data_IF_331325284797
#
_entry.id   IF_331325284797
#
_cell.length_a   1.000
_cell.length_b   1.000
_cell.length_c   1.000
_cell.angle_alpha   90.00
_cell.angle_beta   90.00
_cell.angle_gamma   90.00
#
_symmetry.space_group_name_H-M   'P 1'
#
loop_
_entity.id
_entity.type
_entity.pdbx_description
1 polymer ?
#
# COMPACT_ATOMS: atom_id res chain seq x y z
N UNK A 1 -0.25 5.34 17.69
CA UNK A 1 -1.23 6.53 18.49
C UNK A 1 -2.41 5.77 18.83
N UNK A 2 -3.07 5.93 19.55
CA UNK A 2 -3.91 5.49 19.94
C UNK A 2 -5.35 5.60 19.23
N UNK A 3 -6.25 4.99 18.29
CA UNK A 3 -7.14 5.17 17.38
C UNK A 3 -8.36 6.12 18.26
N UNK A 4 -8.63 6.33 18.85
CA UNK A 4 -9.95 7.17 19.57
C UNK A 4 -8.61 8.75 19.53
N UNK A 5 -7.57 8.72 19.99
CA UNK A 5 -7.01 9.88 19.89
C UNK A 5 -6.85 10.26 18.42
N UNK A 6 -6.51 9.77 18.00
CA UNK A 6 -6.18 9.93 16.51
C UNK A 6 -7.27 10.57 16.02
N UNK A 7 -8.45 9.77 15.80
CA UNK A 7 -9.79 10.63 15.26
C UNK A 7 -10.10 11.94 15.95
N UNK A 8 -9.58 12.15 17.08
CA UNK A 8 -10.40 13.36 17.66
C UNK A 8 -9.02 14.49 17.32
N UNK A 9 -8.19 14.05 17.02
CA UNK A 9 -6.90 15.02 16.60
C UNK A 9 -7.34 15.08 14.80
N UNK A 10 -7.57 14.57 14.15
CA UNK A 10 -8.01 14.60 12.87
C UNK A 10 -9.25 15.38 12.64
N UNK A 11 -10.23 15.19 13.52
CA UNK A 11 -11.80 15.93 13.38
C UNK A 11 -11.12 17.45 14.03
N UNK A 12 -10.93 17.60 14.97
CA UNK A 12 -10.05 18.87 15.13
C UNK A 12 -8.88 19.98 14.26
N UNK A 13 -8.39 19.16 12.97
CA UNK A 13 -7.79 19.20 11.67
C UNK A 13 -6.22 20.06 12.47
N UNK A 14 -5.65 18.76 12.86
CA UNK A 14 -4.50 18.84 13.76
C UNK A 14 -3.81 18.59 12.87
N UNK A 15 -4.14 17.70 11.28
CA UNK A 15 -3.36 17.36 10.15
C UNK A 15 -3.17 17.94 8.67
N UNK A 16 -4.35 18.64 9.17
CA UNK A 16 -4.86 19.85 7.73
C UNK A 16 -3.69 19.91 6.73
N UNK A 17 -2.55 20.62 7.42
CA UNK A 17 -1.51 21.16 6.18
C UNK A 17 -0.88 19.80 5.98
N UNK A 18 -0.74 18.41 6.72
CA UNK A 18 0.02 17.19 6.18
C UNK A 18 -1.22 16.86 5.29
N UNK A 19 -2.36 16.88 5.33
CA UNK A 19 -3.01 16.47 3.88
C UNK A 19 -3.26 17.48 3.29
N UNK A 20 -2.82 18.80 3.27
CA UNK A 20 -2.43 19.72 2.19
C UNK A 20 -1.35 19.59 1.40
N UNK A 21 -0.15 19.01 1.94
CA UNK A 21 0.93 18.30 1.38
C UNK A 21 0.83 16.95 0.74
N UNK A 22 0.18 16.34 1.29
CA UNK A 22 -0.45 14.75 0.54
C UNK A 22 -1.28 15.05 -0.47
N UNK A 23 -2.31 15.78 -0.36
CA UNK A 23 -3.77 15.83 -1.41
C UNK A 23 -3.15 17.21 -2.87
N UNK A 24 -2.82 17.78 -2.37
CA UNK A 24 -2.26 19.42 -2.93
C UNK A 24 -3.74 20.20 -3.16
N UNK A 25 -4.71 19.50 -3.30
CA UNK A 25 -5.74 20.10 -3.42
C UNK A 25 -6.71 20.65 -1.81
N UNK A 26 -6.93 21.92 -2.41
CA UNK A 26 -7.46 22.57 -0.58
C UNK A 26 -8.59 21.82 -0.54
N UNK A 27 -9.68 22.23 -1.61
CA UNK A 27 -10.84 21.06 -1.57
C UNK A 27 -11.52 19.94 -1.29
N UNK A 28 -10.24 18.60 -1.10
CA UNK A 28 -10.32 17.48 -1.02
C UNK A 28 -10.12 17.32 0.69
N UNK A 29 -9.61 18.32 1.44
CA UNK A 29 -9.81 18.20 2.79
C UNK A 29 -10.59 17.54 3.99
N UNK A 30 -11.83 18.18 3.62
CA UNK A 30 -13.01 17.87 3.94
C UNK A 30 -13.39 16.10 3.85
N UNK A 31 -13.03 15.76 2.60
CA UNK A 31 -13.31 14.49 2.33
C UNK A 31 -12.45 13.36 2.53
N UNK A 32 -11.11 14.22 2.57
CA UNK A 32 -9.84 13.12 3.74
C UNK A 32 -9.97 12.77 4.59
N UNK A 33 -10.27 14.18 5.40
CA UNK A 33 -10.78 13.63 7.01
C UNK A 33 -11.30 12.62 7.15
N UNK A 34 -12.60 12.91 6.53
CA UNK A 34 -13.56 11.93 6.30
C UNK A 34 -13.22 10.25 6.08
N UNK A 35 -12.80 10.36 5.31
CA UNK A 35 -11.78 8.95 4.49
C UNK A 35 -10.61 8.26 5.90
N UNK A 36 -9.99 9.16 6.05
CA UNK A 36 -8.90 8.59 7.34
C UNK A 36 -10.12 7.88 8.62
N UNK A 37 -10.68 9.22 8.95
CA UNK A 37 -11.93 8.82 10.17
C UNK A 37 -12.42 7.32 9.91
N UNK A 38 -12.88 7.01 8.38
CA UNK A 38 -13.66 6.04 8.59
C UNK A 38 -12.64 4.78 8.57
N UNK A 39 -11.56 5.10 7.57
CA UNK A 39 -10.33 3.91 7.80
C UNK A 39 -10.52 3.42 9.39
N UNK A 40 -9.78 4.35 10.38
CA UNK A 40 -9.63 3.83 11.70
C UNK A 40 -10.87 3.58 12.26
N UNK A 41 -12.40 4.01 12.35
CA UNK A 41 -13.75 3.10 13.05
C UNK A 41 -13.62 2.08 12.16
N UNK A 42 -13.04 1.90 10.91
CA UNK A 42 -13.77 0.31 10.15
C UNK A 42 -12.42 -1.13 11.03
N UNK A 43 -11.21 0.11 11.07
CA UNK A 43 -10.30 -0.66 11.74
C UNK A 43 -10.50 -0.91 13.27
N UNK A 44 -11.51 -0.30 13.80
CA UNK A 44 -12.03 -0.74 15.82
C UNK A 44 -12.68 -1.60 15.17
N UNK A 45 -13.68 -1.19 14.55
CA UNK A 45 -14.68 -2.47 14.31
C UNK A 45 -14.45 -3.76 14.25
N UNK A 46 -13.07 -3.99 13.63
CA UNK A 46 -12.32 -5.11 12.96
C UNK A 46 -11.56 -5.98 14.17
N UNK A 47 -11.24 -5.04 14.97
CA UNK A 47 -9.86 -5.84 15.39
C UNK A 47 -9.90 -4.88 16.51
N UNK A 48 -10.37 -3.87 17.29
CA UNK A 48 -10.45 -2.75 18.32
C UNK A 48 -10.01 -2.06 18.70
N UNK A 49 -9.71 -1.33 19.86
CA UNK A 49 -8.48 -0.29 20.14
C UNK A 49 -7.79 -0.66 20.50
N UNK A 50 -6.61 0.32 19.89
CA UNK A 50 -4.89 -0.24 19.96
C UNK A 50 -4.04 0.74 18.93
N UNK A 51 -2.87 0.81 19.90
CA UNK A 51 -2.17 1.39 18.89
C UNK A 51 -1.85 1.46 17.63
N UNK A 52 -1.93 1.95 16.56
CA UNK A 52 -1.99 2.35 14.88
C UNK A 52 -1.21 3.18 14.67
N UNK A 53 -0.84 2.58 13.34
CA UNK A 53 -0.21 3.58 12.12
C UNK A 53 -1.02 3.98 11.18
N UNK A 54 -0.65 4.92 10.30
CA UNK A 54 -1.17 5.00 9.13
C UNK A 54 -0.50 5.13 7.76
N UNK A 55 -0.89 4.51 6.72
CA UNK A 55 0.18 4.50 5.51
C UNK A 55 -0.42 5.18 4.62
N UNK A 56 0.17 5.76 3.19
CA UNK A 56 -0.70 6.03 2.30
C UNK A 56 0.09 5.22 1.15
N UNK A 57 -0.16 5.05 0.04
CA UNK A 57 0.41 4.92 -1.43
C UNK A 57 -0.30 5.32 -2.71
N UNK A 58 -0.04 6.28 -3.27
CA UNK A 58 -0.80 6.75 -4.33
C UNK A 58 -0.88 5.71 -5.34
N UNK A 59 -2.25 6.12 -6.45
CA UNK A 59 -1.87 5.18 -7.83
C UNK A 59 -0.99 6.31 -8.51
N UNK A 60 -0.50 6.05 -9.63
CA UNK A 60 -0.39 6.64 -11.17
C UNK A 60 -1.22 6.97 -12.31
N UNK A 61 -0.69 8.07 -12.98
CA UNK A 61 -1.19 8.42 -14.28
C UNK A 61 0.22 8.35 -15.06
N UNK A 62 0.35 7.65 -16.56
CA UNK A 62 0.77 7.31 -17.76
C UNK A 62 0.98 8.76 -18.50
N UNK A 63 1.72 9.62 -18.07
CA UNK A 63 2.34 10.80 -19.13
C UNK A 63 2.42 10.33 -20.70
N UNK A 64 3.40 9.51 -21.09
CA UNK A 64 3.76 9.39 -22.14
C UNK A 64 4.23 7.71 -22.63
N UNK A 65 4.48 7.29 -23.31
CA UNK A 65 5.67 6.48 -23.59
C UNK A 65 4.62 4.75 -23.79
N UNK A 66 3.39 4.47 -23.92
CA UNK A 66 2.15 3.86 -24.25
C UNK A 66 2.50 2.42 -23.31
N UNK A 67 3.08 2.20 -22.12
CA UNK A 67 3.22 1.70 -21.56
C UNK A 67 4.61 0.16 -21.62
N UNK A 68 5.39 0.86 -22.70
CA UNK A 68 6.11 0.21 -23.00
C UNK A 68 7.31 -0.10 -22.40
N UNK A 69 7.57 0.15 -21.06
CA UNK A 69 8.34 -0.35 -20.02
C UNK A 69 8.99 -2.22 -20.03
N UNK A 70 7.92 -2.62 -20.37
CA UNK A 70 7.92 -3.99 -20.00
C UNK A 70 8.70 -4.51 -21.05
N UNK A 71 8.87 -3.57 -22.71
CA UNK A 71 9.94 -3.79 -23.47
C UNK A 71 11.29 -3.05 -23.76
N UNK A 72 11.76 -2.64 -22.79
CA UNK A 72 12.91 -1.63 -22.71
C UNK A 72 12.36 -0.40 -23.46
N UNK A 73 11.91 0.20 -23.24
CA UNK A 73 10.66 1.16 -23.77
C UNK A 73 10.73 2.44 -22.77
N UNK A 74 10.96 4.11 -23.47
CA UNK A 74 10.93 4.83 -22.48
C UNK A 74 9.69 5.06 -22.05
N UNK A 75 9.34 5.52 -20.77
CA UNK A 75 7.35 5.76 -20.54
C UNK A 75 8.21 6.89 -19.44
N UNK A 76 7.16 8.05 -19.26
CA UNK A 76 7.15 9.01 -18.61
C UNK A 76 6.17 8.97 -17.53
N UNK A 77 5.77 8.77 -16.14
CA UNK A 77 4.34 8.83 -15.32
C UNK A 77 5.02 9.80 -14.30
N UNK A 78 3.98 9.39 -13.64
CA UNK A 78 4.03 10.37 -11.92
C UNK A 78 2.49 9.86 -11.23
N UNK A 79 3.08 9.67 -9.97
CA UNK A 79 1.89 9.96 -8.99
C UNK A 79 0.78 10.46 -8.77
N UNK A 80 -0.25 10.10 -8.81
CA UNK A 80 -1.29 11.08 -8.40
C UNK A 80 -1.72 11.53 -7.07
N UNK A 81 -3.20 11.70 -6.86
CA UNK A 81 -3.47 12.38 -5.39
C UNK A 81 -4.99 11.40 -5.58
N UNK A 82 -4.92 10.52 -5.78
CA UNK A 82 -5.82 9.29 -5.34
C UNK A 82 -4.71 8.26 -4.79
N UNK A 83 -5.25 7.77 -3.56
CA UNK A 83 -4.46 6.88 -2.74
C UNK A 83 -4.99 5.84 -2.23
N UNK A 84 -4.03 4.44 -2.27
CA UNK A 84 -4.83 3.55 -0.95
C UNK A 84 -3.60 3.78 0.47
N UNK A 85 -4.93 3.85 1.51
CA UNK A 85 -4.76 4.01 2.84
C UNK A 85 -4.62 2.84 3.62
N UNK A 86 -3.78 2.39 4.52
CA UNK A 86 -3.78 1.65 5.47
C UNK A 86 -3.75 2.05 7.18
N UNK A 87 -4.86 1.36 7.83
CA UNK A 87 -4.63 1.92 9.13
C UNK A 87 -4.06 0.27 9.83
N UNK A 88 -2.94 -0.03 10.54
CA UNK A 88 -1.34 -1.19 10.25
C UNK A 88 -1.45 -1.09 12.13
N UNK A 89 -1.30 -1.85 12.61
CA UNK A 89 -1.20 -2.82 14.10
C UNK A 89 0.21 -3.66 13.84
N UNK A 90 1.14 -3.64 14.83
CA UNK A 90 2.01 -4.68 14.75
C UNK A 90 1.64 -5.75 15.75
N UNK A 91 1.63 -6.94 15.45
CA UNK A 91 1.71 -7.91 15.92
C UNK A 91 2.59 -9.11 16.53
N UNK A 92 2.43 -9.48 17.35
CA UNK A 92 3.66 -10.60 18.08
C UNK A 92 3.47 -11.93 17.32
N UNK A 93 2.25 -12.45 16.94
CA UNK A 93 1.96 -13.20 16.40
C UNK A 93 2.43 -13.29 14.72
N UNK A 94 3.47 -14.10 14.20
CA UNK A 94 4.18 -14.55 13.25
C UNK A 94 3.37 -14.53 11.67
N UNK A 95 2.05 -13.37 11.48
CA UNK A 95 0.93 -13.52 10.57
C UNK A 95 0.70 -11.91 10.43
N UNK A 96 0.45 -11.89 8.83
CA UNK A 96 -0.18 -10.93 8.42
C UNK A 96 -1.80 -11.01 7.86
N UNK A 97 -2.59 -10.10 8.45
CA UNK A 97 -3.79 -10.22 8.66
C UNK A 97 -4.29 -8.85 7.91
N UNK A 98 -4.83 -8.56 6.59
CA UNK A 98 -5.49 -7.76 6.26
C UNK A 98 -6.86 -7.67 5.30
N UNK A 99 -7.54 -6.40 6.24
CA UNK A 99 -9.36 -6.62 5.44
C UNK A 99 -9.00 -4.97 4.25
N UNK A 100 -9.27 -5.59 3.09
CA UNK A 100 -9.78 -4.61 2.00
C UNK A 100 -11.01 -4.26 1.83
N UNK A 101 -11.38 -2.79 2.02
CA UNK A 101 -12.90 -2.50 2.37
C UNK A 101 -13.69 -3.28 1.24
N UNK A 102 -14.75 -3.81 1.71
CA UNK A 102 -15.57 -4.64 1.19
C UNK A 102 -15.26 -6.39 0.73
N UNK A 103 -14.27 -6.38 1.09
CA UNK A 103 -13.64 -7.84 0.78
C UNK A 103 -13.58 -8.58 2.42
N UNK A 104 -13.29 -10.17 2.26
CA UNK A 104 -12.70 -11.10 3.35
C UNK A 104 -11.67 -10.55 3.96
N UNK A 105 -11.18 -11.10 5.01
CA UNK A 105 -9.79 -11.12 5.64
C UNK A 105 -9.28 -12.26 5.28
N UNK A 106 -7.85 -11.62 4.46
CA UNK A 106 -6.91 -12.48 4.22
C UNK A 106 -6.04 -12.28 5.31
N UNK A 107 -5.61 -13.70 5.57
CA UNK A 107 -4.45 -14.01 6.97
C UNK A 107 -2.86 -15.00 6.33
N UNK A 108 -2.23 -14.35 6.04
CA UNK A 108 -0.57 -15.04 6.23
C UNK A 108 0.36 -15.49 6.65
N UNK A 109 0.55 -16.63 7.10
CA UNK A 109 1.73 -17.05 7.97
C UNK A 109 3.01 -16.81 7.49
N UNK A 110 3.83 -16.17 7.78
CA UNK A 110 5.12 -15.94 7.65
C UNK A 110 5.97 -17.25 7.09
N UNK A 111 5.46 -18.03 7.91
CA UNK A 111 6.92 -19.15 7.74
C UNK A 111 6.26 -20.47 6.35
N UNK A 112 5.17 -19.84 5.93
CA UNK A 112 5.15 -20.09 4.49
C UNK A 112 4.46 -19.25 3.40
N UNK A 113 5.33 -18.43 2.98
CA UNK A 113 5.79 -17.75 1.85
C UNK A 113 5.60 -17.89 0.16
N UNK A 114 5.86 -19.26 -0.03
CA UNK A 114 5.78 -20.14 -1.07
C UNK A 114 4.69 -19.56 -1.83
N UNK A 115 4.57 -19.95 -3.31
CA UNK A 115 4.01 -19.40 -4.28
C UNK A 115 2.78 -20.37 -4.59
N UNK A 116 1.51 -20.04 -4.35
CA UNK A 116 0.73 -20.96 -4.58
C UNK A 116 -0.51 -20.44 -6.24
N UNK A 117 -0.52 -21.87 -6.29
CA UNK A 117 -1.80 -21.27 -8.34
C UNK A 117 -2.73 -20.69 -7.65
N UNK A 118 -3.30 -21.52 -6.66
CA UNK A 118 -4.69 -21.25 -6.71
C UNK A 118 -4.97 -19.81 -5.88
N UNK A 119 -4.18 -19.23 -5.71
CA UNK A 119 -4.04 -17.93 -4.57
C UNK A 119 -3.59 -16.97 -6.39
N UNK A 120 -3.69 -17.01 -7.38
CA UNK A 120 -3.07 -16.43 -8.75
C UNK A 120 -3.86 -15.38 -9.18
N UNK A 121 -3.73 -14.34 -9.62
CA UNK A 121 -4.97 -13.01 -9.61
C UNK A 121 -5.85 -13.12 -8.51
N UNK A 122 -5.31 -13.22 -7.40
CA UNK A 122 -6.40 -12.65 -5.87
C UNK A 122 -4.84 -11.54 -5.24
N UNK A 123 -5.60 -10.77 -4.35
CA UNK A 123 -4.92 -10.25 -3.20
C UNK A 123 -4.05 -10.76 -2.23
N UNK A 124 -4.05 -11.91 -2.13
CA UNK A 124 -3.38 -12.76 -0.98
C UNK A 124 -1.74 -13.40 -2.00
N UNK A 125 -1.95 -13.46 -3.31
CA UNK A 125 -0.64 -13.71 -4.15
C UNK A 125 -0.14 -12.18 -3.74
N UNK A 126 0.00 -11.46 -3.94
CA UNK A 126 0.49 -9.91 -4.01
C UNK A 126 1.17 -9.40 -2.88
N UNK A 127 0.05 -9.87 -1.57
CA UNK A 127 0.65 -9.63 -0.47
C UNK A 127 2.35 -10.70 0.00
N UNK A 128 1.21 -12.09 -0.38
CA UNK A 128 2.80 -13.28 0.07
C UNK A 128 4.01 -12.71 -1.01
N UNK A 129 3.61 -12.50 -1.93
CA UNK A 129 5.07 -11.99 -2.81
C UNK A 129 5.35 -10.70 -2.49
N UNK A 130 4.97 -9.90 -1.81
CA UNK A 130 5.94 -8.80 -1.65
C UNK A 130 6.48 -9.13 -0.11
N UNK A 131 6.12 -10.00 1.15
CA UNK A 131 6.68 -10.15 1.98
C UNK A 131 7.84 -11.31 1.51
N UNK A 132 7.80 -12.35 0.41
CA UNK A 132 8.67 -13.59 -0.05
C UNK A 132 10.09 -12.59 -0.44
N UNK A 133 9.66 -11.71 -1.35
CA UNK A 133 10.74 -11.01 -1.90
C UNK A 133 11.43 -10.08 -1.06
N UNK A 134 10.62 -9.76 -0.20
CA UNK A 134 11.37 -8.22 1.10
C UNK A 134 12.34 -9.50 2.05
N UNK A 135 11.73 -10.51 1.98
CA UNK A 135 12.76 -11.87 2.98
C UNK A 135 14.06 -12.66 2.23
N UNK A 136 13.62 -12.30 1.06
CA UNK A 136 14.66 -13.02 -0.21
C UNK A 136 15.77 -11.63 -0.23
N UNK A 137 15.84 -10.28 0.27
CA UNK A 137 16.37 -9.15 -0.25
C UNK A 137 17.12 -8.90 1.02
N UNK A 138 16.86 -9.84 2.24
CA UNK A 138 17.75 -9.59 3.57
C UNK A 138 16.82 -8.54 4.61
N UNK A 139 15.81 -8.02 4.09
CA UNK A 139 15.17 -7.35 4.85
C UNK A 139 13.77 -8.04 5.87
N UNK A 140 13.81 -7.59 7.10
CA UNK A 140 12.63 -7.97 8.57
C UNK A 140 11.92 -8.02 7.68
N UNK A 141 10.58 -9.09 8.24
CA UNK A 141 9.19 -9.22 8.22
C UNK A 141 8.65 -9.49 9.78
N UNK A 142 7.43 -9.29 9.69
CA UNK A 142 6.97 -8.86 11.00
C UNK A 142 5.68 -9.36 10.86
N UNK A 143 4.49 -9.47 11.95
CA UNK A 143 3.54 -9.68 12.03
C UNK A 143 3.19 -8.52 12.14
N UNK A 144 1.68 -7.93 11.03
CA UNK A 144 0.73 -7.04 11.37
C UNK A 144 -0.97 -7.43 11.29
N UNK A 145 -1.81 -6.28 11.58
CA UNK A 145 -2.89 -6.26 11.05
C UNK A 145 -3.35 -4.93 10.53
N UNK A 146 -4.36 -4.88 9.61
CA UNK A 146 -4.80 -4.14 8.66
C UNK A 146 -5.94 -3.85 8.23
N UNK A 147 -6.02 -2.55 7.91
CA UNK A 147 -7.40 -2.02 7.14
C UNK A 147 -7.17 -1.14 5.98
N UNK A 148 -7.36 -1.31 5.07
CA UNK A 148 -6.91 -1.24 3.69
C UNK A 148 -8.20 -0.86 2.92
N UNK A 149 -8.47 0.77 2.24
CA UNK A 149 -9.64 1.85 1.80
C UNK A 149 -8.58 2.39 0.43
N UNK A 150 -9.08 2.49 -0.63
CA UNK A 150 -8.69 2.84 -1.65
C UNK A 150 -9.45 3.92 -2.56
N UNK A 151 -9.25 5.31 -3.58
CA UNK A 151 -9.63 5.99 -3.91
C UNK A 151 -8.85 5.89 -5.35
N UNK A 152 -7.80 4.67 -5.64
CA UNK A 152 -7.38 4.15 -6.83
C UNK A 152 -8.09 2.70 -7.69
N UNK A 153 -9.04 3.51 -7.82
CA UNK A 153 -10.05 2.69 -8.90
C UNK A 153 -9.28 1.73 -9.53
N UNK A 154 -10.11 0.28 -9.65
CA UNK A 154 -9.61 -0.61 -9.77
C UNK A 154 -10.42 -0.84 -11.15
N UNK A 155 -9.32 -1.02 -11.97
CA UNK A 155 -9.71 -1.33 -14.25
C UNK A 155 -9.83 0.06 -14.71
N UNK A 156 -9.51 1.28 -13.42
CA UNK A 156 -9.81 2.73 -14.09
C UNK A 156 -8.22 3.07 -14.71
N UNK A 157 -7.58 2.34 -14.99
CA UNK A 157 -6.09 2.48 -15.75
C UNK A 157 -5.13 3.56 -14.77
N UNK A 158 -5.22 3.28 -13.20
CA UNK A 158 -4.21 4.08 -12.15
C UNK A 158 -3.72 2.97 -11.44
N UNK A 159 -3.45 2.39 -11.82
CA UNK A 159 -2.29 0.83 -10.75
C UNK A 159 -2.97 0.43 -9.34
N UNK A 160 -4.32 -0.07 -9.39
CA UNK A 160 -4.40 -0.12 -8.28
C UNK A 160 -3.57 -1.36 -7.39
N UNK A 161 -3.01 -2.32 -8.21
CA UNK A 161 -2.26 -3.33 -7.96
C UNK A 161 -0.89 -2.85 -7.20
N UNK A 162 -0.30 -1.95 -8.27
CA UNK A 162 1.23 -1.24 -7.62
C UNK A 162 0.83 -0.54 -6.50
N UNK A 163 0.18 0.90 -6.39
CA UNK A 163 -0.34 1.05 -5.22
C UNK A 163 -0.44 0.36 -3.81
N UNK A 164 -1.55 -0.78 -3.87
CA UNK A 164 -1.27 -1.75 -3.10
C UNK A 164 0.46 -2.35 -2.66
N UNK A 165 0.54 -2.62 -3.62
CA UNK A 165 2.19 -3.49 -3.77
C UNK A 165 3.05 -2.96 -2.76
N UNK A 166 2.90 -1.05 -3.17
CA UNK A 166 3.82 -0.13 -2.45
C UNK A 166 3.59 0.18 -1.18
N UNK A 167 1.97 0.24 -0.87
CA UNK A 167 1.44 -0.02 0.36
C UNK A 167 2.48 -1.01 1.40
N UNK A 168 1.64 -2.31 0.43
CA UNK A 168 2.71 -3.33 1.69
C UNK A 168 4.08 -3.11 1.91
N UNK A 169 5.12 -2.78 1.03
CA UNK A 169 6.67 -2.33 1.33
C UNK A 169 6.56 -1.30 1.45
N UNK A 170 5.86 -0.49 1.97
CA UNK A 170 6.37 1.01 2.77
C UNK A 170 5.76 0.60 4.44
N UNK A 171 4.73 -0.58 4.64
CA UNK A 171 4.04 -0.43 6.03
C UNK A 171 5.61 -1.64 6.23
N UNK A 172 6.15 -2.70 5.46
CA UNK A 172 7.36 -3.38 5.85
C UNK A 172 8.67 -2.22 6.28
N UNK A 173 9.36 -1.32 5.15
CA UNK A 173 10.57 -0.78 5.57
C UNK A 173 9.82 0.07 7.01
N UNK A 174 9.07 0.63 7.30
CA UNK A 174 8.42 1.81 7.87
C UNK A 174 8.56 0.60 9.71
N UNK A 175 7.68 -0.20 9.75
CA UNK A 175 7.49 -1.10 10.60
C UNK A 175 8.67 -1.97 11.14
N UNK A 176 9.34 -2.47 10.13
CA UNK A 176 10.10 -3.46 10.39
C UNK A 176 11.66 -3.45 9.65
N UNK A 177 12.01 -2.29 9.36
CA UNK A 177 13.04 -2.06 8.66
C UNK A 177 13.71 -0.35 8.96
N UNK A 178 13.36 0.25 9.90
CA UNK A 178 13.70 1.40 10.16
C UNK A 178 13.05 2.61 8.89
N UNK A 179 12.48 2.67 8.11
CA UNK A 179 12.70 3.15 6.74
C UNK A 179 13.50 2.86 5.83
N UNK A 180 14.52 2.06 5.68
CA UNK A 180 15.74 1.76 5.15
C UNK A 180 15.52 1.38 3.46
N UNK A 181 14.02 0.40 3.65
CA UNK A 181 13.49 0.11 1.95
C UNK A 181 13.88 1.42 1.36
N UNK A 182 14.45 1.27 0.28
CA UNK A 182 14.67 2.58 -1.06
C UNK A 182 13.36 2.32 -1.47
N UNK A 183 12.36 3.51 -2.43
CA UNK A 183 11.14 3.38 -3.43
C UNK A 183 11.98 2.44 -4.51
N UNK A 184 12.71 2.59 -4.80
CA UNK A 184 13.63 1.16 -6.27
C UNK A 184 13.05 0.21 -5.51
N UNK A 185 14.05 -0.29 -4.19
CA UNK A 185 13.70 -1.38 -4.04
C UNK A 185 12.16 -1.82 -3.47
N UNK A 186 11.13 -1.41 -2.76
CA UNK A 186 9.65 -1.34 -3.08
C UNK A 186 9.18 -1.29 -4.23
N UNK A 187 9.82 -0.85 -5.13
CA UNK A 187 8.94 -1.13 -6.73
C UNK A 187 9.17 -2.32 -7.12
N UNK A 188 10.39 -2.92 -6.63
CA UNK A 188 11.29 -3.92 -7.30
C UNK A 188 10.57 -5.07 -6.68
N UNK A 189 9.92 -5.09 -5.41
CA UNK A 189 9.29 -5.90 -4.62
C UNK A 189 7.67 -6.62 -5.12
N UNK A 190 7.46 -5.06 -5.46
CA UNK A 190 6.21 -4.85 -6.12
C UNK A 190 6.28 -5.51 -7.31
N UNK A 191 6.70 -5.47 -8.27
CA UNK A 191 6.71 -5.60 -10.17
C UNK A 191 7.39 -7.10 -9.98
N UNK A 192 8.02 -7.71 -8.48
CA UNK A 192 8.12 -9.26 -8.55
C UNK A 192 6.39 -9.90 -8.25
N UNK A 193 6.31 -9.31 -7.36
CA UNK A 193 4.95 -10.09 -6.91
C UNK A 193 3.91 -9.60 -7.71
N UNK A 194 4.21 -8.96 -8.51
CA UNK A 194 2.80 -8.96 -9.56
C UNK A 194 3.05 -10.08 -10.54
N UNK A 195 4.63 -10.23 -10.88
CA UNK A 195 4.86 -11.02 -12.01
C UNK A 195 4.69 -12.29 -11.91
N UNK A 196 5.42 -12.42 -10.72
CA UNK A 196 6.14 -14.10 -10.00
C UNK A 196 4.79 -14.73 -9.09
N UNK A 197 4.55 -13.77 -8.77
CA UNK A 197 2.84 -14.40 -7.71
C UNK A 197 1.43 -14.43 -8.53
N UNK A 198 1.59 -13.01 -8.98
CA UNK A 198 -0.09 -12.85 -8.74
C UNK A 198 -0.17 -13.49 -10.15
N UNK A 199 1.02 -13.49 -10.93
CA UNK A 199 0.78 -14.05 -12.93
C UNK A 199 0.42 -12.88 -13.93
N UNK A 200 0.97 -11.66 -13.44
CA UNK A 200 0.19 -10.71 -14.67
C UNK A 200 1.96 -10.30 -14.74
N UNK A 201 2.23 -10.42 -15.91
CA UNK A 201 3.61 -9.80 -16.90
C UNK A 201 3.56 -8.26 -16.59
N UNK A 202 4.40 -7.72 -15.94
CA UNK A 202 4.26 -5.81 -15.93
C UNK A 202 5.79 -5.57 -16.07
N UNK A 203 5.72 -4.33 -16.71
CA UNK A 203 7.29 -3.60 -16.26
C UNK A 203 7.36 -3.20 -14.81
N UNK A 204 8.64 -1.60 -14.72
CA UNK A 204 8.64 -1.54 -13.37
C UNK A 204 7.62 0.22 -13.52
N UNK A 205 7.01 0.85 -14.09
CA UNK A 205 6.99 1.81 -14.02
C UNK A 205 5.84 2.14 -12.99
N UNK A 206 4.55 1.46 -13.13
CA UNK A 206 3.81 1.44 -11.99
C UNK A 206 4.55 1.52 -10.63
N UNK A 207 5.17 0.73 -10.25
CA UNK A 207 5.46 0.53 -9.36
C UNK A 207 6.59 1.59 -8.86
N UNK A 208 7.28 1.98 -9.88
CA UNK A 208 7.85 3.18 -9.47
C UNK A 208 7.48 4.32 -9.24
N UNK A 209 6.43 4.85 -10.15
CA UNK A 209 5.45 6.04 -10.12
C UNK A 209 4.89 6.13 -8.54
N UNK A 210 4.35 4.57 -8.22
CA UNK A 210 3.78 4.57 -6.78
C UNK A 210 4.42 4.76 -5.78
N UNK A 211 5.74 4.24 -5.54
CA UNK A 211 6.48 4.53 -4.60
C UNK A 211 7.29 5.62 -4.70
N UNK A 212 7.58 6.41 -5.40
CA UNK A 212 9.19 7.48 -5.08
C UNK A 212 7.61 8.59 -5.57
N UNK A 213 6.83 9.23 -4.53
CA UNK A 213 6.00 10.24 -4.69
C UNK A 213 6.61 11.46 -5.20
N UNK A 214 8.27 11.75 -5.07
CA UNK A 214 8.99 12.87 -5.88
C UNK A 214 9.22 12.88 -6.85
N UNK A 215 9.27 11.49 -7.80
CA UNK A 215 10.21 11.29 -8.99
C UNK A 215 9.21 11.46 -9.98
N UNK A 216 9.29 11.89 -10.94
CA UNK A 216 8.93 11.62 -12.54
C UNK A 216 9.47 10.53 -12.92
N UNK A 217 9.31 9.83 -13.61
CA UNK A 217 9.55 8.22 -13.89
C UNK A 217 9.94 8.47 -15.47
#
# INVERSE_FOLDING_TARGET
MITHDLIKKIKNGMYDETLKDVYVDEKKISYERERYIKAIESYTENFGEGEIFVFSAPGRSEIGGNHTDHQCGEVLAASINNDAIAVVHNLEEPCVRVISAGYEMITIYLDDLCRREDEEATTTALIRGVLAKAKEYGYQIGGFQAVVTSDVLIGAGLSSSAAFETLMGTILSELFNDGKISPVEIAMIGQFAENVYFGKPCGLMDQMACSDRKSVV
#
